data_IF_277811604732
#
_entry.id   IF_277811604732
#
_cell.length_a   1.000
_cell.length_b   1.000
_cell.length_c   1.000
_cell.angle_alpha   90.00
_cell.angle_beta   90.00
_cell.angle_gamma   90.00
#
_symmetry.space_group_name_H-M   'P 1'
#
loop_
_entity.id
_entity.type
_entity.pdbx_description
1 polymer ?
#
# COMPACT_ATOMS: atom_id res chain seq x y z
N UNK A 1 -16.37 -51.56 -27.17
CA UNK A 1 -16.61 -50.22 -27.07
C UNK A 1 -16.32 -49.77 -25.86
N UNK A 2 -15.07 -49.00 -25.95
CA UNK A 2 -14.58 -48.50 -24.45
C UNK A 2 -13.95 -46.69 -24.82
N UNK A 3 -14.93 -45.89 -24.83
CA UNK A 3 -14.18 -44.43 -25.20
C UNK A 3 -13.41 -44.05 -23.63
N UNK A 4 -12.13 -44.22 -23.46
CA UNK A 4 -11.64 -43.61 -22.76
C UNK A 4 -11.32 -41.80 -23.41
N UNK A 5 -11.49 -41.01 -22.74
CA UNK A 5 -11.29 -39.65 -22.80
C UNK A 5 -10.36 -39.29 -22.12
N UNK A 6 -8.96 -38.99 -22.84
CA UNK A 6 -7.58 -38.84 -22.21
C UNK A 6 -7.79 -37.13 -22.11
N UNK A 7 -7.93 -36.75 -21.42
CA UNK A 7 -7.55 -35.13 -21.00
C UNK A 7 -6.12 -35.13 -20.87
N UNK A 8 -5.79 -34.25 -22.04
CA UNK A 8 -4.26 -34.28 -22.03
C UNK A 8 -4.17 -33.27 -20.63
N UNK A 9 -3.62 -33.38 -19.54
CA UNK A 9 -3.25 -32.11 -19.10
C UNK A 9 -2.08 -31.04 -19.50
N UNK A 10 -2.94 -29.70 -19.76
CA UNK A 10 -2.01 -28.98 -20.13
C UNK A 10 -0.72 -28.71 -19.23
N UNK A 11 0.85 -28.64 -20.07
CA UNK A 11 1.58 -28.74 -19.18
C UNK A 11 1.78 -27.25 -18.64
N UNK A 12 2.26 -26.86 -17.56
CA UNK A 12 2.48 -25.86 -16.25
C UNK A 12 2.94 -24.98 -17.34
N UNK A 13 2.98 -23.88 -17.95
CA UNK A 13 3.94 -23.30 -18.51
C UNK A 13 4.83 -22.38 -17.20
N UNK A 14 5.94 -23.02 -17.68
CA UNK A 14 7.12 -22.26 -16.60
C UNK A 14 6.80 -20.97 -16.54
N UNK A 15 6.47 -20.28 -15.75
CA UNK A 15 6.58 -19.00 -15.57
C UNK A 15 8.18 -18.39 -15.72
N UNK A 16 8.87 -18.00 -16.75
CA UNK A 16 9.94 -17.88 -16.82
C UNK A 16 9.76 -16.06 -16.20
N UNK A 17 9.66 -15.53 -15.29
CA UNK A 17 9.44 -14.30 -15.14
C UNK A 17 10.22 -13.47 -15.70
N UNK A 18 9.84 -12.79 -16.56
CA UNK A 18 11.04 -11.51 -17.84
C UNK A 18 11.52 -10.94 -17.09
N UNK A 19 12.65 -11.02 -16.41
CA UNK A 19 13.78 -10.30 -15.74
C UNK A 19 14.18 -9.40 -16.75
N UNK A 20 13.44 -8.06 -16.25
CA UNK A 20 13.71 -7.16 -17.09
C UNK A 20 15.47 -6.69 -17.26
N UNK A 21 16.02 -7.36 -18.35
CA UNK A 21 17.57 -7.13 -18.77
C UNK A 21 17.93 -5.65 -17.66
N UNK A 22 18.73 -5.55 -16.73
CA UNK A 22 19.34 -4.29 -16.23
C UNK A 22 20.10 -3.75 -17.64
N UNK A 23 19.28 -2.87 -18.66
CA UNK A 23 20.03 -2.06 -19.61
C UNK A 23 21.25 -0.96 -19.35
N UNK A 24 22.16 -1.71 -20.27
CA UNK A 24 23.63 -1.74 -19.83
C UNK A 24 23.33 0.38 -20.03
N UNK A 25 24.39 0.65 -18.83
CA UNK A 25 24.51 2.08 -18.68
C UNK A 25 24.25 2.67 -20.40
N UNK A 26 24.08 3.91 -21.02
CA UNK A 26 23.47 4.55 -21.51
C UNK A 26 24.58 6.07 -21.97
N UNK A 27 25.78 5.43 -22.95
CA UNK A 27 27.00 5.88 -22.99
C UNK A 27 27.06 7.12 -23.87
N UNK A 28 28.32 8.07 -23.91
CA UNK A 28 28.28 8.94 -25.22
C UNK A 28 28.81 7.71 -26.55
N UNK A 29 29.19 6.79 -25.60
CA UNK A 29 29.67 6.14 -27.58
C UNK A 29 28.39 5.45 -27.90
N UNK A 30 27.24 5.24 -27.03
CA UNK A 30 26.09 4.75 -28.47
C UNK A 30 25.25 5.68 -29.26
N UNK A 31 25.91 7.13 -28.59
CA UNK A 31 25.18 8.05 -29.31
C UNK A 31 26.75 9.70 -30.01
N UNK A 32 27.54 8.48 -30.85
CA UNK A 32 28.51 9.54 -31.03
C UNK A 32 28.11 10.49 -32.07
N UNK A 33 27.23 10.86 -32.57
CA UNK A 33 26.92 12.04 -33.32
C UNK A 33 26.17 13.27 -32.69
N UNK A 34 25.76 13.07 -31.43
CA UNK A 34 24.92 13.70 -30.79
C UNK A 34 25.84 14.43 -30.04
N UNK A 35 24.89 16.14 -30.06
CA UNK A 35 26.23 17.05 -29.45
C UNK A 35 26.28 17.09 -28.12
N UNK A 36 27.79 17.43 -27.25
CA UNK A 36 28.43 17.71 -25.90
C UNK A 36 26.89 17.79 -24.88
N UNK A 37 25.93 18.36 -25.03
CA UNK A 37 25.49 18.75 -24.03
C UNK A 37 24.55 17.16 -23.41
N UNK A 38 24.68 16.39 -24.49
CA UNK A 38 23.66 14.90 -24.58
C UNK A 38 23.96 14.21 -23.05
N UNK A 39 25.46 14.24 -23.09
CA UNK A 39 26.17 13.81 -21.47
C UNK A 39 24.99 13.97 -20.57
N UNK A 40 24.55 15.28 -20.05
CA UNK A 40 23.50 16.44 -19.17
C UNK A 40 22.76 15.43 -19.59
N UNK A 41 21.40 14.55 -20.05
CA UNK A 41 20.52 14.26 -20.21
C UNK A 41 20.73 13.19 -19.69
N UNK A 42 21.50 12.13 -20.39
CA UNK A 42 21.80 10.81 -20.31
C UNK A 42 21.84 10.26 -18.92
N UNK A 43 22.37 10.68 -18.04
CA UNK A 43 22.54 10.41 -16.60
C UNK A 43 20.78 10.74 -15.79
N UNK A 44 20.22 12.06 -16.06
CA UNK A 44 18.79 12.12 -15.58
C UNK A 44 17.92 10.49 -16.53
N UNK A 45 18.17 10.54 -17.51
CA UNK A 45 17.56 9.27 -18.17
C UNK A 45 17.64 8.07 -17.64
N UNK A 46 18.86 8.13 -17.01
CA UNK A 46 19.49 6.83 -16.32
C UNK A 46 19.10 6.48 -14.77
N UNK A 47 18.99 7.15 -14.37
CA UNK A 47 18.03 7.93 -12.98
C UNK A 47 16.77 7.24 -12.93
N UNK A 48 16.18 7.33 -14.03
CA UNK A 48 14.64 7.56 -14.04
C UNK A 48 14.42 6.01 -14.23
N UNK A 49 15.35 5.39 -15.76
CA UNK A 49 14.97 4.07 -15.73
C UNK A 49 15.37 3.06 -14.79
N UNK A 50 16.45 3.36 -14.19
CA UNK A 50 16.78 2.24 -12.88
C UNK A 50 15.52 2.24 -11.63
N UNK A 51 15.42 3.55 -11.76
CA UNK A 51 13.94 3.66 -10.67
C UNK A 51 12.90 2.91 -10.79
N UNK A 52 12.33 2.86 -12.28
CA UNK A 52 11.66 2.16 -12.82
C UNK A 52 11.64 0.73 -13.32
N UNK A 53 12.82 -0.22 -13.75
CA UNK A 53 13.12 -0.96 -13.24
C UNK A 53 13.03 -2.23 -12.42
N UNK A 54 14.10 -1.01 -11.46
CA UNK A 54 13.35 -1.58 -9.81
C UNK A 54 11.79 -1.65 -9.16
N UNK A 55 11.37 -1.15 -9.43
CA UNK A 55 9.70 -0.61 -9.39
C UNK A 55 9.24 -1.74 -10.01
N UNK A 56 9.49 -2.24 -11.29
CA UNK A 56 8.84 -3.29 -11.78
C UNK A 56 9.21 -4.40 -11.49
N UNK A 57 10.62 -4.74 -11.37
CA UNK A 57 11.46 -5.78 -10.77
C UNK A 57 11.00 -6.20 -9.32
N UNK A 58 10.53 -5.47 -8.16
CA UNK A 58 10.21 -5.52 -6.86
C UNK A 58 8.58 -5.82 -6.53
N UNK A 59 7.91 -6.14 -8.07
CA UNK A 59 6.51 -6.56 -8.41
C UNK A 59 5.58 -5.13 -8.10
N UNK A 60 6.05 -4.11 -7.41
CA UNK A 60 5.31 -2.97 -6.58
C UNK A 60 4.87 -2.99 -8.02
N UNK A 61 3.21 -3.09 -8.60
CA UNK A 61 2.11 -3.22 -9.08
C UNK A 61 2.02 -1.73 -8.93
N UNK A 62 1.29 -0.60 -9.84
CA UNK A 62 0.46 0.31 -9.80
C UNK A 62 -0.59 0.42 -8.59
N UNK A 63 -1.67 -1.05 -9.22
CA UNK A 63 -2.51 -1.46 -8.52
C UNK A 63 -1.69 -1.88 -7.00
N UNK A 64 -0.93 -1.98 -6.03
CA UNK A 64 -0.60 -1.98 -5.07
C UNK A 64 0.24 -0.59 -4.32
N UNK A 65 0.16 0.43 -5.15
CA UNK A 65 0.90 1.32 -4.67
C UNK A 65 -0.98 2.72 -4.74
N UNK A 66 -2.19 1.91 -5.26
CA UNK A 66 -3.33 2.73 -5.30
C UNK A 66 -4.30 1.56 -4.45
N UNK A 67 -3.79 0.43 -3.77
CA UNK A 67 -4.63 -0.61 -2.86
C UNK A 67 -4.44 0.02 -1.65
N UNK A 68 -5.66 0.49 -1.03
CA UNK A 68 -6.07 0.79 0.47
C UNK A 68 -6.87 0.19 1.26
N UNK A 69 -7.20 -0.08 2.20
CA UNK A 69 -8.28 -0.68 3.00
C UNK A 69 -9.29 0.51 3.74
N UNK A 70 -10.19 0.69 3.42
CA UNK A 70 -11.26 1.62 4.75
C UNK A 70 -11.82 1.09 5.16
N UNK A 71 -11.53 0.95 6.09
CA UNK A 71 -12.72 0.25 7.67
C UNK A 71 -13.56 1.86 8.61
N UNK A 72 -14.59 1.44 8.42
CA UNK A 72 -15.59 2.50 9.12
C UNK A 72 -16.49 1.67 10.25
N UNK A 73 -16.50 2.45 12.04
CA UNK A 73 -16.90 1.93 12.91
C UNK A 73 -17.22 2.99 13.49
N UNK A 74 -18.95 2.56 14.25
CA UNK A 74 -19.09 3.39 15.09
C UNK A 74 -18.72 3.02 16.76
N UNK A 75 -18.81 3.83 17.46
CA UNK A 75 -18.21 3.40 19.01
C UNK A 75 -18.72 4.30 19.85
N UNK A 76 -19.04 4.01 20.89
CA UNK A 76 -18.94 4.83 22.18
C UNK A 76 -17.92 4.62 22.92
N UNK A 77 -16.90 6.17 23.27
CA UNK A 77 -15.91 6.41 23.35
C UNK A 77 -15.93 5.73 24.99
N UNK A 78 -15.57 5.19 25.73
CA UNK A 78 -14.80 4.80 26.96
C UNK A 78 -13.85 6.17 27.73
N UNK A 79 -13.47 6.31 28.87
CA UNK A 79 -13.01 7.09 29.95
C UNK A 79 -11.62 7.50 29.57
N UNK A 80 -10.99 6.30 28.86
CA UNK A 80 -9.44 5.85 29.12
C UNK A 80 -9.09 5.72 27.47
N UNK A 81 -8.20 6.39 27.11
CA UNK A 81 -7.90 6.06 25.91
C UNK A 81 -7.42 4.57 24.97
N UNK A 82 -7.25 3.32 26.23
CA UNK A 82 -7.14 2.02 26.51
C UNK A 82 -8.50 1.08 26.01
N UNK A 83 -9.40 2.22 26.64
CA UNK A 83 -11.15 1.66 26.21
C UNK A 83 -11.47 2.09 25.06
N UNK A 84 -10.53 2.63 24.23
CA UNK A 84 -11.18 3.44 22.56
C UNK A 84 -10.28 2.37 21.50
N UNK A 85 -9.97 1.14 22.04
CA UNK A 85 -8.89 0.29 21.00
C UNK A 85 -9.94 -0.42 19.76
N UNK A 86 -9.61 -0.09 18.84
CA UNK A 86 -10.29 -0.42 17.49
C UNK A 86 -9.19 -1.71 16.85
N UNK A 87 -9.40 -2.89 16.16
CA UNK A 87 -9.13 -3.87 15.48
C UNK A 87 -9.48 -4.14 14.45
N UNK A 88 -9.05 -4.18 13.22
CA UNK A 88 -9.60 -4.84 11.92
C UNK A 88 -8.35 -5.55 11.14
N UNK A 89 -8.92 -6.28 10.35
CA UNK A 89 -8.33 -7.18 9.35
C UNK A 89 -7.15 -6.51 8.25
N UNK A 90 -5.97 -6.51 8.30
CA UNK A 90 -5.16 -6.06 7.28
C UNK A 90 -5.12 -7.40 6.32
N UNK A 91 -5.63 -6.45 4.92
CA UNK A 91 -6.04 -7.99 3.90
C UNK A 91 -5.03 -7.96 2.93
N UNK A 92 -4.22 -7.20 2.04
CA UNK A 92 -2.95 -7.08 1.40
C UNK A 92 -1.55 -7.80 1.98
N UNK A 93 -1.69 -8.41 0.82
CA UNK A 93 0.22 -8.87 1.15
C UNK A 93 1.53 -8.35 1.04
N UNK A 94 1.06 -7.52 2.14
CA UNK A 94 2.30 -6.19 1.79
C UNK A 94 2.42 -5.48 3.29
N UNK A 95 3.38 -5.04 3.96
CA UNK A 95 3.54 -4.42 5.01
C UNK A 95 2.53 -3.09 4.87
N UNK A 96 1.94 -2.73 6.02
CA UNK A 96 1.44 -1.39 6.09
C UNK A 96 1.75 -0.22 6.43
N UNK A 97 1.99 1.04 5.02
CA UNK A 97 2.95 1.80 5.44
C UNK A 97 2.23 3.57 6.22
N UNK A 98 0.83 3.59 6.23
CA UNK A 98 0.48 4.16 6.19
C UNK A 98 -1.24 4.43 6.97
N UNK A 99 -1.37 5.15 8.43
CA UNK A 99 -2.73 4.99 8.62
C UNK A 99 -3.06 6.52 8.54
N UNK A 100 -4.67 6.79 8.10
CA UNK A 100 -5.24 8.00 8.27
C UNK A 100 -6.13 7.61 8.72
N UNK A 101 -6.48 8.61 10.22
CA UNK A 101 -7.98 8.48 10.62
C UNK A 101 -8.58 9.72 10.73
N UNK A 102 -9.77 9.62 10.66
CA UNK A 102 -11.24 10.71 10.67
C UNK A 102 -11.71 9.95 11.96
N UNK A 103 -12.26 10.93 12.88
CA UNK A 103 -13.28 10.84 13.69
C UNK A 103 -14.28 11.63 13.34
N UNK A 104 -15.54 11.24 13.71
CA UNK A 104 -16.78 12.40 13.94
C UNK A 104 -18.00 12.41 14.92
N UNK A 105 -17.93 12.78 15.51
CA UNK A 105 -19.17 12.89 16.75
C UNK A 105 -20.51 12.58 15.94
N UNK A 106 -21.23 11.81 16.28
CA UNK A 106 -22.71 11.74 15.80
C UNK A 106 -23.58 12.67 16.16
N UNK A 107 -23.93 13.44 17.62
CA UNK A 107 -24.74 14.22 18.27
C UNK A 107 -25.01 15.25 17.51
N UNK A 108 -23.74 15.37 16.21
CA UNK A 108 -24.15 17.02 15.52
C UNK A 108 -23.13 17.75 16.03
N UNK A 109 -22.43 17.63 17.51
CA UNK A 109 -21.33 18.59 17.77
C UNK A 109 -20.36 18.16 17.18
N UNK A 110 -19.46 19.42 16.55
CA UNK A 110 -18.27 19.58 15.38
C UNK A 110 -17.45 20.40 16.02
N UNK A 111 -16.99 19.45 17.13
CA UNK A 111 -15.82 20.25 17.65
C UNK A 111 -14.34 19.65 17.30
N UNK A 112 -13.09 20.36 17.12
CA UNK A 112 -12.48 19.91 16.52
C UNK A 112 -11.46 18.54 17.18
N UNK A 113 -11.62 17.78 17.04
CA UNK A 113 -10.92 16.17 17.44
C UNK A 113 -9.56 16.28 16.81
N UNK A 114 -8.53 16.34 17.23
CA UNK A 114 -7.50 16.31 16.81
C UNK A 114 -6.88 14.64 17.50
N UNK A 115 -7.45 13.51 17.05
CA UNK A 115 -6.71 11.94 18.00
C UNK A 115 -5.41 11.65 17.16
N UNK A 116 -4.32 11.34 17.65
CA UNK A 116 -3.42 10.96 17.12
C UNK A 116 -3.36 9.51 17.72
N UNK A 117 -3.87 8.38 16.75
CA UNK A 117 -3.53 6.89 16.90
C UNK A 117 -2.03 6.58 17.00
N UNK A 118 -1.86 5.83 18.19
CA UNK A 118 -1.03 4.61 18.45
C UNK A 118 -1.36 3.77 17.07
N UNK A 119 -0.74 2.73 16.37
CA UNK A 119 -1.05 1.92 16.07
C UNK A 119 0.34 0.92 15.46
N UNK A 120 -0.13 -0.54 15.56
CA UNK A 120 0.55 -1.80 15.06
C UNK A 120 -0.28 -2.51 14.34
N UNK A 121 0.71 -3.19 13.12
CA UNK A 121 0.37 -4.32 12.93
C UNK A 121 0.83 -5.49 13.42
N UNK A 122 -0.29 -6.14 14.28
CA UNK A 122 -0.25 -7.53 14.68
C UNK A 122 -1.01 -8.97 14.16
N UNK A 123 -0.17 -10.11 14.20
CA UNK A 123 -0.48 -10.83 12.79
C UNK A 123 -0.73 -10.18 11.47
N UNK A 124 -2.23 -10.48 11.50
CA UNK A 124 -2.81 -9.95 10.01
C UNK A 124 -4.08 -8.98 10.49
N UNK A 125 -3.63 -8.11 11.18
CA UNK A 125 -4.09 -7.19 12.49
C UNK A 125 -3.90 -5.71 12.20
N UNK A 126 -4.44 -4.87 11.85
CA UNK A 126 -4.46 -3.69 12.58
C UNK A 126 -4.56 -2.97 13.75
N UNK A 127 -3.87 -2.76 14.34
CA UNK A 127 -4.71 -2.63 16.22
C UNK A 127 -4.15 -1.15 16.49
N UNK A 128 -5.00 -0.31 17.07
CA UNK A 128 -5.25 1.29 17.63
C UNK A 128 -5.91 0.87 18.85
N UNK A 129 -4.40 0.93 19.77
CA UNK A 129 -4.08 0.65 21.18
C UNK A 129 -4.95 1.54 21.67
N UNK A 130 -5.39 2.88 21.36
CA UNK A 130 -6.16 3.79 21.94
C UNK A 130 -6.12 5.27 21.16
N UNK A 131 -7.47 5.85 21.47
CA UNK A 131 -7.60 7.19 21.41
C UNK A 131 -8.49 7.87 22.24
N UNK A 132 -7.02 8.65 22.11
CA UNK A 132 -6.88 10.16 23.11
C UNK A 132 -7.87 11.22 22.72
N UNK A 133 -8.53 12.40 23.35
CA UNK A 133 -9.11 13.49 23.13
C UNK A 133 -11.02 13.61 22.97
N UNK A 134 -10.94 12.00 22.77
CA UNK A 134 -12.33 11.72 22.95
C UNK A 134 -13.57 12.15 23.84
N UNK A 135 -14.73 12.41 24.33
CA UNK A 135 -15.46 12.54 25.21
C UNK A 135 -16.51 10.95 25.64
N UNK A 136 -15.87 10.75 26.92
CA UNK A 136 -16.60 9.51 27.69
C UNK A 136 -18.19 9.47 27.67
N UNK A 137 -18.38 8.38 26.85
CA UNK A 137 -19.86 8.58 26.49
C UNK A 137 -20.67 8.86 25.31
N UNK A 138 -19.48 9.45 24.75
CA UNK A 138 -20.25 10.05 23.13
C UNK A 138 -20.18 8.92 22.24
N UNK A 139 -20.94 9.12 21.04
CA UNK A 139 -20.94 7.60 19.95
C UNK A 139 -19.89 8.85 19.33
N UNK A 140 -19.39 8.41 18.59
CA UNK A 140 -18.42 8.37 17.29
C UNK A 140 -17.94 7.87 16.08
N UNK A 141 -18.17 8.10 15.27
CA UNK A 141 -18.45 7.51 13.68
C UNK A 141 -16.67 7.87 13.51
N UNK A 142 -15.91 6.60 12.88
CA UNK A 142 -14.35 6.43 12.66
C UNK A 142 -14.16 6.01 11.15
N UNK A 143 -13.11 6.63 10.42
CA UNK A 143 -13.34 6.19 9.26
C UNK A 143 -11.61 5.96 9.49
N UNK A 144 -11.13 4.99 9.12
CA UNK A 144 -9.35 4.30 8.87
C UNK A 144 -9.10 4.24 7.26
N UNK A 145 -8.32 5.20 6.91
CA UNK A 145 -7.56 4.90 5.59
C UNK A 145 -6.51 4.38 5.69
N UNK A 146 -5.99 2.78 5.51
CA UNK A 146 -4.70 2.36 5.64
C UNK A 146 -3.82 1.90 4.20
N UNK A 147 -2.75 2.52 4.23
CA UNK A 147 -2.40 2.04 2.85
C UNK A 147 -0.65 1.09 2.90
#
# INVERSE_FOLDING_TARGET
MDLRCGIKAFPKSSTNMAKIPVQNQLSRQDFPEAPDWITKVLYPIQLFMTVVIKALTNKLTLQDNFSLIINQVKFIAGATPASNAIKFLWKLDRQPVELTMHITRTDGVYEVVFPVPSWNLVGDSIEINGIQGLTNGVEYNIVTVVK
#
